data_IF_831964854858
#
_entry.id   IF_831964854858
#
_cell.length_a   1.000
_cell.length_b   1.000
_cell.length_c   1.000
_cell.angle_alpha   90.00
_cell.angle_beta   90.00
_cell.angle_gamma   90.00
#
_symmetry.space_group_name_H-M   'P 1'
#
loop_
_entity.id
_entity.type
_entity.pdbx_description
1 polymer ?
#
# COMPACT_ATOMS: atom_id res chain seq x y z
N UNK A 1 -8.16 -50.71 -27.52
CA UNK A 1 -7.47 -49.66 -28.17
C UNK A 1 -6.47 -49.10 -27.36
N UNK A 2 -5.04 -50.14 -28.07
CA UNK A 2 -3.66 -49.18 -28.80
C UNK A 2 -4.19 -47.21 -27.77
N UNK A 3 -2.48 -46.88 -27.11
CA UNK A 3 -1.59 -47.03 -27.35
C UNK A 3 -0.37 -46.76 -25.76
N UNK A 4 0.67 -47.04 -25.36
CA UNK A 4 1.71 -46.68 -24.80
C UNK A 4 2.23 -45.97 -25.17
N UNK A 5 3.67 -45.21 -24.05
CA UNK A 5 4.29 -45.00 -23.73
C UNK A 5 5.12 -43.04 -23.62
N UNK A 6 5.62 -42.37 -23.39
CA UNK A 6 6.65 -42.03 -22.49
C UNK A 6 7.33 -40.75 -21.84
N UNK A 7 8.47 -40.98 -20.36
CA UNK A 7 8.72 -39.83 -20.17
C UNK A 7 9.92 -39.39 -21.09
N UNK A 8 10.20 -38.29 -21.00
CA UNK A 8 11.62 -37.92 -20.15
C UNK A 8 11.85 -36.42 -19.41
N UNK A 9 12.76 -36.34 -18.43
CA UNK A 9 13.43 -35.70 -17.98
C UNK A 9 14.30 -34.77 -18.61
N UNK A 10 14.53 -33.75 -18.44
CA UNK A 10 15.55 -32.81 -18.83
C UNK A 10 16.07 -31.94 -17.76
N UNK A 11 17.22 -31.93 -17.68
CA UNK A 11 18.06 -31.59 -17.13
C UNK A 11 18.74 -29.90 -17.55
N UNK A 12 19.10 -28.83 -15.96
CA UNK A 12 19.16 -27.52 -16.94
C UNK A 12 21.02 -27.77 -15.71
N UNK A 13 22.03 -27.80 -16.31
CA UNK A 13 23.00 -27.41 -16.05
C UNK A 13 23.51 -26.42 -15.07
N UNK A 14 24.57 -26.67 -14.30
CA UNK A 14 25.73 -25.18 -13.92
C UNK A 14 26.10 -24.07 -14.76
N UNK A 15 26.39 -23.10 -14.75
CA UNK A 15 27.30 -22.13 -15.22
C UNK A 15 27.86 -21.03 -14.18
N UNK A 16 28.81 -21.50 -13.71
CA UNK A 16 29.78 -20.64 -12.69
C UNK A 16 30.56 -19.40 -13.94
N UNK A 17 31.15 -18.35 -13.26
CA UNK A 17 32.11 -17.32 -13.26
C UNK A 17 31.60 -15.95 -13.49
N UNK A 18 32.21 -14.82 -13.06
CA UNK A 18 33.21 -14.53 -12.15
C UNK A 18 32.72 -12.99 -11.76
N UNK A 19 33.61 -12.37 -10.72
CA UNK A 19 33.38 -11.32 -10.10
C UNK A 19 34.96 -10.38 -10.43
N UNK A 20 34.81 -9.46 -10.71
CA UNK A 20 35.81 -8.59 -10.62
C UNK A 20 34.93 -6.95 -11.01
N UNK A 21 34.92 -5.79 -10.62
CA UNK A 21 36.33 -5.11 -10.22
C UNK A 21 36.22 -4.23 -9.15
N UNK A 22 37.00 -4.33 -8.36
CA UNK A 22 37.65 -3.25 -7.45
C UNK A 22 37.06 -1.56 -7.19
N UNK A 23 37.16 -1.11 -6.04
CA UNK A 23 37.63 0.07 -6.24
C UNK A 23 38.34 0.49 -4.49
N UNK A 24 39.35 1.03 -4.52
CA UNK A 24 40.09 1.20 -3.26
C UNK A 24 39.93 1.87 -2.03
N UNK A 25 40.09 1.84 -0.74
CA UNK A 25 40.43 2.05 0.50
C UNK A 25 41.47 3.38 0.45
N UNK A 26 41.34 4.02 1.39
CA UNK A 26 42.10 3.75 2.57
C UNK A 26 41.32 3.93 4.10
N UNK A 27 41.56 2.79 4.94
CA UNK A 27 41.76 3.23 6.69
C UNK A 27 43.07 4.46 7.14
N UNK A 28 42.44 5.12 8.23
CA UNK A 28 43.47 4.17 9.65
C UNK A 28 42.83 4.04 10.84
N UNK A 29 42.95 2.68 11.27
CA UNK A 29 43.58 2.22 12.92
C UNK A 29 42.49 3.27 13.91
N UNK A 30 42.33 2.08 15.33
CA UNK A 30 42.59 2.53 16.80
C UNK A 30 41.16 3.05 17.58
N UNK A 31 40.38 2.56 17.98
CA UNK A 31 41.05 2.08 19.35
C UNK A 31 40.34 0.79 19.95
N UNK A 32 40.69 -0.02 21.08
CA UNK A 32 39.76 -0.58 21.71
C UNK A 32 39.07 0.38 22.47
N UNK A 33 38.00 -0.19 23.41
CA UNK A 33 37.65 0.18 24.38
C UNK A 33 36.42 -1.36 25.01
N UNK A 34 36.70 -1.55 26.28
CA UNK A 34 36.07 -2.30 26.89
C UNK A 34 34.37 -2.03 27.10
N UNK A 35 33.37 -3.10 27.41
CA UNK A 35 32.78 -3.17 28.13
C UNK A 35 32.48 -2.63 29.29
N UNK A 36 30.77 -2.09 29.12
CA UNK A 36 30.06 -1.83 30.80
C UNK A 36 28.79 -1.89 29.73
N UNK A 37 27.94 -3.10 30.45
CA UNK A 37 26.40 -2.93 30.21
C UNK A 37 25.66 -1.59 31.15
N UNK A 38 25.27 -0.89 30.64
CA UNK A 38 24.38 0.17 31.45
C UNK A 38 23.19 -0.21 31.92
N UNK A 39 22.44 -0.01 32.58
CA UNK A 39 21.25 -0.83 32.95
C UNK A 39 19.75 0.37 32.47
N UNK A 40 19.38 -0.12 32.05
CA UNK A 40 17.79 0.13 31.74
C UNK A 40 17.31 1.15 30.95
N UNK A 41 17.32 1.57 30.04
CA UNK A 41 16.93 2.58 29.09
C UNK A 41 15.28 2.02 29.38
N UNK A 42 14.00 3.00 29.92
CA UNK A 42 12.60 2.70 29.85
C UNK A 42 12.08 2.43 28.21
N UNK A 43 11.84 1.62 27.83
CA UNK A 43 11.99 1.13 25.88
C UNK A 43 11.33 2.28 25.29
N UNK A 44 12.36 2.41 24.14
CA UNK A 44 12.55 3.40 23.17
C UNK A 44 11.85 2.44 21.65
N UNK A 45 10.48 3.38 21.62
CA UNK A 45 9.66 2.53 20.91
C UNK A 45 10.19 3.19 19.27
N UNK A 46 10.39 2.05 18.89
CA UNK A 46 10.96 1.76 17.68
C UNK A 46 9.91 2.23 16.53
N UNK A 47 10.08 3.03 15.88
CA UNK A 47 9.49 3.51 14.41
C UNK A 47 10.02 2.57 13.41
N UNK A 48 9.22 2.08 12.52
CA UNK A 48 9.43 1.52 11.47
C UNK A 48 9.64 2.52 10.07
N UNK A 49 10.52 2.16 9.30
CA UNK A 49 10.89 2.76 8.37
C UNK A 49 9.63 3.14 7.51
N UNK A 50 9.08 4.07 6.59
CA UNK A 50 8.01 3.77 5.75
C UNK A 50 7.67 2.70 4.98
N UNK A 51 6.86 2.41 4.46
CA UNK A 51 6.25 1.21 3.63
C UNK A 51 6.79 1.29 2.16
N UNK A 52 6.38 0.25 1.06
CA UNK A 52 6.94 0.65 -0.27
C UNK A 52 5.75 1.06 -0.66
N UNK A 53 4.38 0.78 0.65
CA UNK A 53 2.86 1.20 -0.24
C UNK A 53 2.98 3.07 0.07
N UNK A 54 3.87 3.57 0.45
CA UNK A 54 3.99 4.74 0.37
C UNK A 54 4.30 5.09 -1.12
N UNK A 55 4.89 4.24 -1.64
CA UNK A 55 5.16 4.88 -3.24
C UNK A 55 4.07 4.88 -4.08
N UNK A 56 3.10 4.07 -3.83
CA UNK A 56 1.73 4.04 -4.39
C UNK A 56 0.61 4.95 -3.97
N UNK A 57 0.29 4.93 -2.30
CA UNK A 57 -0.11 5.71 -1.79
C UNK A 57 0.78 7.32 -1.11
N UNK A 58 1.04 8.24 -2.42
CA UNK A 58 1.73 9.57 -2.26
C UNK A 58 1.26 10.38 -1.35
N UNK A 59 1.88 11.22 -1.11
CA UNK A 59 1.07 12.53 -0.07
C UNK A 59 -0.28 13.26 -1.51
N UNK A 60 0.53 13.07 -2.32
CA UNK A 60 -0.74 14.09 -3.03
C UNK A 60 -2.09 13.30 -3.59
N UNK A 61 -1.75 12.12 -3.39
CA UNK A 61 -2.88 11.06 -3.76
C UNK A 61 -3.55 11.01 -2.43
N UNK A 62 -3.19 10.98 -1.35
CA UNK A 62 -3.38 11.22 0.19
C UNK A 62 -3.96 12.84 0.75
N UNK A 63 -3.72 13.34 0.14
CA UNK A 63 -3.84 14.84 0.24
C UNK A 63 -5.48 15.14 -0.35
N UNK A 64 -5.81 14.32 -1.48
CA UNK A 64 -7.21 14.37 -2.37
C UNK A 64 -8.25 13.80 -1.49
N UNK A 65 -8.43 13.05 -0.53
CA UNK A 65 -9.51 12.21 0.31
C UNK A 65 -8.69 13.34 1.73
N UNK A 66 -7.68 13.82 2.16
CA UNK A 66 -7.68 14.40 3.15
C UNK A 66 -6.39 15.20 3.30
N UNK A 67 -6.89 16.51 3.26
CA UNK A 67 -6.83 18.11 2.62
C UNK A 67 -5.28 17.81 4.12
N UNK A 68 -4.70 18.76 3.69
CA UNK A 68 -3.09 18.47 4.67
C UNK A 68 -2.51 16.98 5.16
N UNK A 69 -2.92 16.05 5.36
CA UNK A 69 -2.70 15.03 5.09
C UNK A 69 -0.92 14.87 5.34
N UNK A 70 -0.63 14.45 6.46
CA UNK A 70 0.78 14.03 6.74
C UNK A 70 0.74 12.54 7.30
N UNK A 71 2.51 12.25 6.82
CA UNK A 71 2.82 10.27 7.41
C UNK A 71 2.65 9.68 8.33
N UNK A 72 1.72 9.18 8.54
CA UNK A 72 1.82 8.16 10.27
C UNK A 72 2.67 7.85 10.68
N UNK A 73 4.03 7.86 11.02
CA UNK A 73 5.00 6.57 11.22
C UNK A 73 4.18 5.70 11.86
N UNK A 74 4.70 4.24 11.78
CA UNK A 74 4.19 2.95 12.99
C UNK A 74 5.21 2.68 13.49
N UNK A 75 4.69 2.21 14.60
CA UNK A 75 5.49 1.72 15.61
C UNK A 75 5.86 0.39 15.56
N UNK A 76 6.50 -0.10 15.94
CA UNK A 76 6.96 -1.94 15.41
C UNK A 76 6.25 -2.41 16.56
N UNK A 77 5.52 -3.41 16.28
CA UNK A 77 5.66 -4.28 17.63
C UNK A 77 6.83 -4.96 18.01
N UNK A 78 6.82 -4.92 19.62
CA UNK A 78 7.86 -5.66 20.19
C UNK A 78 7.77 -7.15 19.96
N UNK A 79 7.13 -7.86 19.35
CA UNK A 79 7.45 -9.26 18.77
C UNK A 79 6.49 -9.16 17.61
N UNK A 80 7.06 -10.39 16.72
CA UNK A 80 6.26 -10.50 14.93
C UNK A 80 6.53 -9.70 14.25
N UNK A 81 5.99 -9.55 12.83
CA UNK A 81 6.24 -8.62 11.81
C UNK A 81 5.08 -7.47 11.81
N UNK A 82 5.89 -6.74 11.65
CA UNK A 82 4.84 -5.51 11.18
C UNK A 82 4.02 -5.72 10.00
N UNK A 83 2.71 -4.85 10.42
CA UNK A 83 1.82 -5.19 8.89
C UNK A 83 2.67 -3.70 7.91
N UNK A 84 2.11 -4.55 6.83
CA UNK A 84 2.75 -3.76 5.59
C UNK A 84 1.86 -2.31 5.09
N UNK A 85 1.48 -1.30 5.92
CA UNK A 85 0.67 0.00 5.71
C UNK A 85 1.34 0.98 5.64
N UNK A 86 0.75 1.84 4.60
CA UNK A 86 1.09 3.71 4.29
C UNK A 86 -0.35 4.10 4.64
N UNK A 87 -0.05 4.97 5.55
CA UNK A 87 -1.21 5.78 5.83
C UNK A 87 -0.76 7.43 6.22
N UNK A 88 -1.76 8.12 6.09
CA UNK A 88 -1.45 9.53 6.45
C UNK A 88 -2.77 10.01 7.11
N UNK A 89 -2.46 11.24 8.06
CA UNK A 89 -3.54 11.48 8.86
C UNK A 89 -3.68 12.99 8.73
N UNK A 90 -4.97 13.87 8.57
CA UNK A 90 -4.85 15.17 9.04
C UNK A 90 -4.21 15.22 10.26
N UNK A 91 -3.24 17.04 10.39
CA UNK A 91 -2.79 17.19 11.63
C UNK A 91 -4.11 17.75 13.04
N UNK A 92 -5.59 18.01 12.44
CA UNK A 92 -6.37 17.71 13.85
C UNK A 92 -6.68 16.61 13.63
N UNK A 93 -6.38 15.37 13.42
CA UNK A 93 -7.14 13.86 13.16
C UNK A 93 -8.27 13.76 12.72
N UNK A 94 -8.65 14.75 11.90
CA UNK A 94 -10.41 14.85 11.91
C UNK A 94 -10.47 13.55 10.81
N UNK A 95 -9.40 13.38 9.65
CA UNK A 95 -9.66 12.56 9.03
C UNK A 95 -7.88 11.88 8.30
N UNK A 96 -7.87 10.31 8.01
CA UNK A 96 -7.08 9.72 8.14
C UNK A 96 -7.18 8.43 6.34
N UNK A 97 -6.35 8.41 5.93
CA UNK A 97 -6.39 6.96 5.04
C UNK A 97 -5.40 6.25 4.79
N UNK A 98 -5.38 4.99 4.58
CA UNK A 98 -4.55 4.24 4.45
C UNK A 98 -4.68 3.04 3.54
N UNK A 99 -3.13 2.48 2.95
CA UNK A 99 -3.17 1.29 2.05
C UNK A 99 -2.39 0.21 2.56
N UNK A 100 -3.46 -1.17 2.36
CA UNK A 100 -2.87 -2.03 3.01
C UNK A 100 -2.84 -2.78 2.19
N UNK A 101 -2.03 -4.70 2.11
CA UNK A 101 -2.85 -5.92 1.92
C UNK A 101 -3.68 -6.27 2.43
N UNK A 102 -4.63 -6.91 1.41
CA UNK A 102 -5.48 -7.31 2.11
C UNK A 102 -4.85 -8.57 3.61
N UNK A 103 -5.63 -9.31 3.95
CA UNK A 103 -5.29 -10.14 4.98
C UNK A 103 -5.86 -11.62 4.87
N UNK A 104 -6.81 -11.45 3.88
CA UNK A 104 -7.79 -12.14 3.28
C UNK A 104 -8.26 -12.41 2.30
N UNK A 105 -7.97 -13.58 1.26
CA UNK A 105 -8.45 -13.45 -0.24
C UNK A 105 -9.68 -12.59 -0.40
N UNK A 106 -9.85 -11.71 -1.42
CA UNK A 106 -11.16 -11.18 -2.14
C UNK A 106 -12.54 -11.83 -1.68
N UNK A 107 -13.05 -12.90 -2.02
CA UNK A 107 -14.01 -13.40 -1.57
C UNK A 107 -14.03 -13.27 0.01
N UNK A 108 -13.55 -13.21 1.04
CA UNK A 108 -13.73 -13.74 2.47
C UNK A 108 -13.79 -12.47 3.00
N UNK A 109 -13.24 -11.36 2.06
CA UNK A 109 -13.56 -9.75 2.28
C UNK A 109 -14.76 -9.59 1.92
N UNK A 110 -14.86 -9.45 0.65
CA UNK A 110 -16.58 -9.31 0.30
C UNK A 110 -17.39 -10.05 1.50
N UNK A 111 -17.59 -11.44 2.06
CA UNK A 111 -17.87 -11.79 2.83
C UNK A 111 -18.35 -11.63 3.82
N UNK A 112 -17.25 -11.20 3.96
CA UNK A 112 -17.12 -9.98 5.73
C UNK A 112 -18.25 -8.52 5.59
N UNK A 113 -17.92 -8.23 4.65
CA UNK A 113 -18.69 -7.15 4.42
C UNK A 113 -20.08 -7.35 4.26
N UNK A 114 -20.09 -8.41 3.50
CA UNK A 114 -22.04 -8.62 3.70
C UNK A 114 -22.31 -8.76 4.72
N UNK A 115 -21.83 -9.84 5.52
CA UNK A 115 -21.85 -9.97 7.40
C UNK A 115 -21.73 -9.16 8.24
N UNK A 116 -21.00 -8.03 7.73
CA UNK A 116 -21.30 -6.70 8.83
C UNK A 116 -22.42 -5.90 8.12
N UNK A 117 -22.54 -5.26 7.24
CA UNK A 117 -23.57 -5.37 6.79
C UNK A 117 -25.08 -5.64 7.36
N UNK A 118 -24.90 -7.23 7.75
CA UNK A 118 -26.37 -7.93 8.06
C UNK A 118 -26.47 -7.62 9.30
N UNK A 119 -25.67 -7.53 10.43
CA UNK A 119 -25.68 -7.06 11.22
C UNK A 119 -24.03 -6.05 12.01
N UNK A 120 -24.48 -4.86 11.70
CA UNK A 120 -23.21 -4.03 12.34
C UNK A 120 -23.48 -3.23 13.47
N UNK A 121 -24.07 -3.97 14.25
CA UNK A 121 -24.18 -3.15 16.07
C UNK A 121 -22.98 -4.18 16.51
N UNK A 122 -22.69 -5.25 16.23
CA UNK A 122 -21.57 -5.82 17.38
C UNK A 122 -20.65 -5.06 16.79
N UNK A 123 -19.92 -4.73 15.75
CA UNK A 123 -19.28 -3.85 15.54
C UNK A 123 -18.81 -2.31 16.03
N UNK A 124 -20.26 -1.73 16.55
CA UNK A 124 -20.51 -0.38 16.63
C UNK A 124 -20.69 0.37 15.37
N UNK A 125 -21.01 -0.26 14.45
CA UNK A 125 -21.05 0.65 13.23
C UNK A 125 -22.61 1.10 12.88
N UNK A 126 -23.06 1.21 11.89
CA UNK A 126 -24.35 1.90 11.28
C UNK A 126 -24.37 2.47 9.50
N UNK A 127 -25.29 2.34 9.33
CA UNK A 127 -25.68 3.21 7.81
C UNK A 127 -24.79 2.26 6.85
N UNK A 128 -24.77 0.65 7.14
CA UNK A 128 -23.35 -0.27 6.32
C UNK A 128 -23.87 0.03 4.87
N UNK A 129 -23.21 -0.05 3.60
CA UNK A 129 -23.45 -0.41 2.57
C UNK A 129 -21.87 -1.17 2.05
N UNK A 130 -22.43 -2.10 0.91
CA UNK A 130 -21.70 -2.88 0.23
C UNK A 130 -21.84 -2.56 -1.21
N UNK A 131 -20.64 -2.25 -2.35
CA UNK A 131 -21.19 -1.41 -3.83
C UNK A 131 -20.52 -2.23 -4.49
N UNK A 132 -20.59 -2.73 -5.34
CA UNK A 132 -19.86 -3.58 -6.41
C UNK A 132 -18.48 -2.01 -7.21
N UNK A 133 -17.36 -2.18 -7.17
CA UNK A 133 -17.23 -1.20 -8.00
C UNK A 133 -16.77 -1.62 -9.60
N UNK A 134 -16.62 -1.13 -10.58
CA UNK A 134 -15.68 -1.52 -12.01
C UNK A 134 -14.58 -0.24 -11.78
N UNK A 135 -13.74 -1.18 -12.88
CA UNK A 135 -13.02 -0.11 -13.53
C UNK A 135 -11.94 -0.07 -12.52
N UNK A 136 -11.03 -1.16 -11.53
CA UNK A 136 -10.58 -1.10 -10.46
C UNK A 136 -10.39 -2.56 -10.51
N UNK A 137 -8.82 -2.91 -10.43
CA UNK A 137 -8.66 -4.66 -10.32
C UNK A 137 -9.48 -5.37 -11.45
N UNK A 138 -8.98 -6.54 -11.05
CA UNK A 138 -10.04 -7.99 -11.53
C UNK A 138 -11.71 -7.52 -11.05
N UNK A 139 -11.27 -7.18 -9.95
CA UNK A 139 -12.82 -6.95 -8.88
C UNK A 139 -12.78 -6.29 -8.20
N UNK A 140 -13.32 -5.72 -7.27
CA UNK A 140 -13.47 -4.45 -6.41
C UNK A 140 -14.95 -4.54 -6.10
N UNK A 141 -14.71 -4.17 -4.85
CA UNK A 141 -15.86 -3.37 -3.80
C UNK A 141 -15.86 -2.08 -2.75
N UNK A 142 -16.98 -1.56 -2.71
CA UNK A 142 -16.56 0.20 -1.66
C UNK A 142 -17.64 -0.75 -0.72
N UNK A 143 -17.01 -0.56 0.68
CA UNK A 143 -17.68 -0.50 1.99
C UNK A 143 -17.96 1.00 2.56
N UNK A 144 -19.04 1.52 3.01
CA UNK A 144 -19.32 2.60 3.88
C UNK A 144 -19.87 2.07 4.87
N UNK A 145 -19.39 2.80 6.24
CA UNK A 145 -20.37 2.62 7.52
C UNK A 145 -20.00 3.76 8.29
N UNK A 146 -20.83 3.99 9.37
CA UNK A 146 -21.06 5.08 10.21
C UNK A 146 -20.04 4.37 11.24
N UNK A 147 -18.91 4.87 12.08
CA UNK A 147 -18.88 4.22 13.65
C UNK A 147 -19.42 4.97 14.66
N UNK A 148 -20.20 4.60 15.59
CA UNK A 148 -20.92 5.28 16.16
C UNK A 148 -20.47 5.42 17.29
N UNK A 149 -19.42 5.14 18.06
CA UNK A 149 -18.88 5.87 19.26
C UNK A 149 -17.41 6.21 18.82
N UNK A 150 -16.96 6.05 17.43
CA UNK A 150 -15.81 7.40 17.21
C UNK A 150 -16.32 8.50 16.69
N UNK A 151 -17.71 8.39 16.42
CA UNK A 151 -18.21 9.61 15.47
C UNK A 151 -17.26 9.47 14.22
N UNK A 152 -17.36 8.42 13.01
CA UNK A 152 -16.63 8.09 11.90
C UNK A 152 -17.43 7.91 10.72
N UNK A 153 -17.38 8.36 9.64
CA UNK A 153 -17.37 7.87 8.51
C UNK A 153 -16.23 7.11 7.84
N UNK A 154 -16.50 5.75 7.34
CA UNK A 154 -15.54 4.89 7.10
C UNK A 154 -16.03 4.06 5.80
N UNK A 155 -15.08 4.64 5.08
CA UNK A 155 -14.89 4.01 3.64
C UNK A 155 -13.87 3.08 3.41
N UNK A 156 -14.07 1.88 3.01
CA UNK A 156 -13.07 0.42 2.63
C UNK A 156 -13.47 0.26 1.08
N UNK A 157 -12.20 0.87 0.50
CA UNK A 157 -12.58 0.21 -1.06
C UNK A 157 -11.46 -0.83 -1.21
N UNK A 158 -11.84 -2.06 -1.44
CA UNK A 158 -11.40 -3.33 -1.52
C UNK A 158 -11.04 -3.94 -2.87
N UNK A 159 -9.91 -4.51 -3.66
CA UNK A 159 -9.82 -4.80 -5.06
C UNK A 159 -9.04 -6.01 -4.81
N UNK A 160 -8.95 -6.81 -6.00
CA UNK A 160 -8.12 -7.62 -6.48
C UNK A 160 -7.38 -7.50 -7.54
N UNK A 161 -5.93 -7.64 -7.64
CA UNK A 161 -5.21 -6.96 -8.59
C UNK A 161 -4.06 -8.74 -8.88
N UNK A 162 -4.34 -9.29 -9.84
CA UNK A 162 -3.27 -10.75 -9.84
C UNK A 162 -3.73 -11.54 -8.10
N UNK A 163 -2.55 -11.63 -7.53
CA UNK A 163 -2.73 -12.63 -6.82
C UNK A 163 -3.16 -11.98 -5.26
N UNK A 164 -2.90 -10.92 -5.35
CA UNK A 164 -3.22 -10.00 -4.16
C UNK A 164 -4.47 -9.26 -4.11
N UNK A 165 -4.87 -9.24 -3.05
CA UNK A 165 -5.96 -8.41 -2.32
C UNK A 165 -5.70 -7.16 -2.21
N UNK A 166 -6.12 -5.77 -1.84
CA UNK A 166 -5.85 -4.71 -1.46
C UNK A 166 -6.70 -3.87 -1.08
N UNK A 167 -6.65 -3.04 0.35
CA UNK A 167 -7.84 -2.42 0.99
C UNK A 167 -7.24 -0.82 0.88
N UNK A 168 -7.99 -0.16 0.67
CA UNK A 168 -7.99 1.39 1.18
C UNK A 168 -8.84 1.80 2.11
N UNK A 169 -8.44 2.38 3.47
CA UNK A 169 -9.49 3.25 4.14
C UNK A 169 -9.21 4.32 4.29
N UNK A 170 -10.86 4.64 4.14
CA UNK A 170 -10.43 6.30 4.50
C UNK A 170 -11.35 6.31 5.82
N UNK A 171 -10.96 7.17 6.53
CA UNK A 171 -11.88 7.36 7.76
C UNK A 171 -11.73 9.08 7.65
N UNK A 172 -13.08 9.65 7.99
CA UNK A 172 -13.61 11.14 8.30
C UNK A 172 -14.00 11.27 9.79
N UNK A 173 -14.37 12.36 10.50
CA UNK A 173 -15.36 12.75 11.65
C UNK A 173 -16.59 13.15 10.76
N UNK A 174 -17.51 12.84 11.70
CA UNK A 174 -19.19 13.04 11.05
C UNK A 174 -19.99 13.02 12.10
N UNK A 175 -21.02 13.95 12.00
CA UNK A 175 -22.13 13.52 13.43
C UNK A 175 -22.83 12.72 12.96
N UNK A 176 -23.15 11.80 12.10
CA UNK A 176 -23.74 10.39 11.83
C UNK A 176 -23.75 9.96 10.52
N UNK A 177 -23.92 9.25 9.68
CA UNK A 177 -24.03 8.38 8.73
C UNK A 177 -24.53 9.08 7.47
N UNK A 178 -23.36 9.21 6.38
CA UNK A 178 -23.53 10.16 5.42
C UNK A 178 -23.99 9.04 4.19
N UNK A 179 -24.80 9.24 3.32
CA UNK A 179 -25.15 8.42 2.33
C UNK A 179 -23.66 8.92 1.09
N UNK A 180 -23.48 7.71 1.17
CA UNK A 180 -22.46 7.51 -0.26
C UNK A 180 -22.92 8.43 -1.52
N UNK A 181 -21.89 8.79 -2.11
CA UNK A 181 -21.97 8.57 -3.75
C UNK A 181 -21.89 7.80 -4.24
N UNK A 182 -21.92 8.36 -5.59
CA UNK A 182 -22.44 7.39 -6.75
C UNK A 182 -21.57 6.65 -7.14
N UNK A 183 -21.27 5.38 -6.99
CA UNK A 183 -19.80 4.94 -7.36
C UNK A 183 -18.39 5.54 -8.34
N UNK A 184 -19.54 6.30 -9.28
CA UNK A 184 -18.68 7.33 -10.19
C UNK A 184 -18.21 7.74 -9.70
N UNK A 185 -18.62 8.42 -9.36
CA UNK A 185 -17.81 9.62 -8.78
C UNK A 185 -17.41 9.74 -7.59
N UNK A 186 -17.49 8.81 -6.82
CA UNK A 186 -16.61 8.78 -5.21
C UNK A 186 -15.08 8.91 -5.52
N UNK A 187 -14.82 9.93 -4.56
CA UNK A 187 -13.41 10.53 -4.38
C UNK A 187 -12.63 9.17 -4.50
N UNK A 188 -13.38 8.69 -3.09
CA UNK A 188 -11.67 7.31 -2.74
C UNK A 188 -11.93 6.16 -3.74
N UNK A 189 -12.99 5.92 -4.42
CA UNK A 189 -12.82 5.14 -5.67
C UNK A 189 -11.99 5.67 -6.83
N UNK A 190 -12.13 6.74 -7.10
CA UNK A 190 -11.13 7.46 -7.41
C UNK A 190 -9.72 7.45 -7.82
N UNK A 191 -9.38 7.49 -6.13
CA UNK A 191 -7.84 7.31 -5.87
C UNK A 191 -7.47 6.21 -5.92
N UNK A 192 -8.62 5.39 -5.76
CA UNK A 192 -7.83 4.07 -5.88
C UNK A 192 -7.87 3.39 -7.28
N UNK A 193 -8.32 3.94 -8.07
CA UNK A 193 -8.22 3.18 -9.48
C UNK A 193 -7.05 4.09 -9.83
N UNK A 194 -6.75 5.18 -9.11
CA UNK A 194 -4.89 5.89 -9.71
C UNK A 194 -4.00 5.24 -9.07
N UNK A 195 -4.27 4.41 -8.06
CA UNK A 195 -3.08 3.61 -7.10
C UNK A 195 -3.17 2.20 -8.05
N UNK A 196 -4.41 1.79 -8.33
CA UNK A 196 -3.83 0.59 -9.17
C UNK A 196 -3.15 0.37 -10.88
N UNK A 197 -3.48 1.86 -11.43
CA UNK A 197 -2.68 1.93 -12.47
C UNK A 197 -1.20 1.77 -12.61
N UNK A 198 -0.85 2.69 -11.13
CA UNK A 198 0.20 2.69 -11.15
C UNK A 198 1.48 1.79 -10.55
N UNK A 199 0.38 0.74 -9.75
CA UNK A 199 0.83 -0.53 -9.53
C UNK A 199 1.26 -1.44 -10.93
N UNK A 200 0.21 -1.63 -12.08
CA UNK A 200 0.27 -1.73 -13.21
C UNK A 200 1.34 -1.48 -14.04
N UNK A 201 1.90 -0.03 -13.54
CA UNK A 201 2.99 0.89 -14.58
C UNK A 201 4.03 0.29 -13.56
N UNK A 202 4.35 0.16 -12.36
CA UNK A 202 5.82 -0.18 -11.74
C UNK A 202 5.23 -1.42 -10.91
N UNK A 203 5.64 -2.38 -10.95
CA UNK A 203 5.56 -3.67 -9.93
C UNK A 203 5.67 -3.22 -8.60
N UNK A 204 5.79 -2.13 -8.30
CA UNK A 204 5.93 -1.44 -6.71
C UNK A 204 4.94 -2.81 -6.03
N UNK A 205 4.27 -3.02 -6.31
CA UNK A 205 3.08 -3.87 -5.45
C UNK A 205 4.10 -5.70 -5.84
N UNK A 206 4.62 -5.90 -6.57
CA UNK A 206 5.26 -7.39 -6.51
C UNK A 206 6.61 -7.49 -7.07
N UNK A 207 7.81 -7.19 -6.71
CA UNK A 207 8.84 -7.61 -7.05
C UNK A 207 9.65 -6.83 -7.95
N UNK A 208 10.67 -5.76 -7.04
CA UNK A 208 12.21 -5.36 -7.57
C UNK A 208 12.58 -4.29 -8.97
N UNK A 209 12.91 -3.67 -8.48
CA UNK A 209 13.60 -2.22 -8.96
C UNK A 209 13.67 -2.10 -10.76
N UNK A 210 13.15 -0.86 -10.74
CA UNK A 210 13.35 -0.27 -11.92
C UNK A 210 12.22 1.18 -12.25
N UNK A 211 11.88 1.86 -11.64
CA UNK A 211 11.11 2.80 -12.02
C UNK A 211 11.54 4.18 -11.89
N UNK A 212 12.82 4.97 -12.38
CA UNK A 212 13.05 5.89 -12.89
C UNK A 212 11.96 6.05 -13.96
N UNK A 213 11.51 7.53 -13.82
CA UNK A 213 11.28 8.37 -14.80
C UNK A 213 12.24 8.70 -15.59
N UNK A 214 12.13 8.30 -17.08
CA UNK A 214 13.56 8.99 -17.77
C UNK A 214 12.83 10.48 -18.06
N UNK A 215 13.95 11.48 -17.43
CA UNK A 215 13.27 13.02 -17.84
C UNK A 215 13.44 12.69 -19.40
N UNK A 216 12.14 13.12 -19.88
CA UNK A 216 12.18 13.58 -21.38
C UNK A 216 13.40 14.59 -21.49
N UNK A 217 13.99 14.33 -22.55
CA UNK A 217 14.64 15.29 -22.74
C UNK A 217 14.44 17.36 -22.62
N UNK A 218 14.76 17.87 -22.31
CA UNK A 218 14.64 19.43 -22.55
C UNK A 218 14.72 19.65 -24.34
N UNK A 219 14.27 19.93 -24.92
CA UNK A 219 13.98 20.18 -26.42
C UNK A 219 15.46 21.83 -26.39
N UNK A 220 16.04 21.64 -26.81
CA UNK A 220 17.15 22.72 -26.98
C UNK A 220 17.09 23.55 -27.83
N UNK A 221 17.33 24.72 -27.35
CA UNK A 221 16.84 25.62 -28.69
C UNK A 221 17.03 25.78 -29.72
N UNK A 222 16.27 25.72 -30.37
CA UNK A 222 16.50 25.99 -31.66
C UNK A 222 16.96 28.18 -32.55
N UNK A 223 18.07 27.21 -33.01
CA UNK A 223 19.01 28.65 -33.42
C UNK A 223 18.43 28.89 -35.24
N UNK A 224 18.12 29.60 -35.35
CA UNK A 224 17.31 30.18 -36.43
C UNK A 224 18.47 30.51 -37.76
N UNK A 225 18.20 29.39 -38.88
CA UNK A 225 19.13 29.83 -39.74
C UNK A 225 18.94 30.94 -40.90
N UNK A 226 19.81 32.19 -40.80
CA UNK A 226 19.30 32.97 -42.06
C UNK A 226 20.12 32.50 -43.64
N UNK A 227 19.62 32.47 -44.51
CA UNK A 227 19.94 33.83 -45.02
C UNK A 227 18.81 33.92 -45.96
#
# INVERSE_FOLDING_TARGET
MTVRRLLPAAALTLAACAPLSACDSPAPSTTTAATSPTPGSPGAMRTLLPSRLCAALTADAARELVPGARFTAQVGPDKGTAPDVCAYTSPDGSGSVSLTPATRPYAAELAAAYSLRADPAPAGMSGVRVDTVSGLGERAFRETAYQTQAHQNVTFTVWNAGARTWVLTYASTGEGPVAPGAVGDDEVVGVARTLAREADRCPILGVVVDCCPVSAGSPGPAVPALP
#
